data_IF_991552362498
#
_entry.id   IF_991552362498
#
_cell.length_a   1.000
_cell.length_b   1.000
_cell.length_c   1.000
_cell.angle_alpha   90.00
_cell.angle_beta   90.00
_cell.angle_gamma   90.00
#
_symmetry.space_group_name_H-M   'P 1'
#
loop_
_entity.id
_entity.type
_entity.pdbx_description
1 polymer ?
#
# COMPACT_ATOMS: atom_id res chain seq x y z
N UNK A 1 39.25 27.69 29.51
CA UNK A 1 38.28 28.02 29.18
C UNK A 1 38.41 26.91 27.74
N UNK A 2 37.65 25.39 28.17
CA UNK A 2 38.00 24.07 27.31
C UNK A 2 37.24 24.48 25.72
N UNK A 3 38.01 24.28 24.95
CA UNK A 3 37.50 24.22 23.80
C UNK A 3 37.42 22.57 23.37
N UNK A 4 36.18 22.10 23.64
CA UNK A 4 35.74 20.96 23.14
C UNK A 4 35.86 20.60 21.86
N UNK A 5 37.24 19.65 21.19
CA UNK A 5 37.54 19.74 19.87
C UNK A 5 36.38 18.68 19.82
N UNK A 6 35.38 18.97 19.22
CA UNK A 6 34.55 17.81 18.26
C UNK A 6 35.29 16.97 17.18
N UNK A 7 35.50 15.85 17.11
CA UNK A 7 36.32 14.98 16.67
C UNK A 7 35.00 14.23 15.55
N UNK A 8 35.71 14.70 14.14
CA UNK A 8 34.54 13.95 12.92
C UNK A 8 34.40 12.76 13.23
N UNK A 9 34.84 11.85 14.14
CA UNK A 9 34.08 10.41 14.59
C UNK A 9 32.91 10.95 15.66
N UNK A 10 32.96 11.77 16.62
CA UNK A 10 32.19 11.53 17.47
C UNK A 10 30.69 11.94 16.30
N UNK A 11 30.72 12.94 15.17
CA UNK A 11 29.81 13.39 14.88
C UNK A 11 29.28 12.18 13.95
N UNK A 12 30.36 11.44 13.23
CA UNK A 12 29.64 10.12 12.53
C UNK A 12 28.75 9.15 13.17
N UNK A 13 30.01 8.89 14.85
CA UNK A 13 28.87 7.78 15.67
C UNK A 13 27.26 8.72 15.60
N UNK A 14 27.43 9.45 15.94
CA UNK A 14 26.08 10.19 16.65
C UNK A 14 25.14 10.35 14.79
N UNK A 15 25.03 10.55 13.90
CA UNK A 15 24.70 10.31 12.62
C UNK A 15 24.48 8.67 12.16
N UNK A 16 25.31 7.99 12.50
CA UNK A 16 25.06 6.75 12.87
C UNK A 16 23.98 6.38 13.82
N UNK A 17 23.99 6.85 14.93
CA UNK A 17 23.22 6.44 15.84
C UNK A 17 21.65 6.76 15.75
N UNK A 18 21.41 7.99 15.05
CA UNK A 18 19.93 8.63 14.62
C UNK A 18 19.72 7.97 13.39
N UNK A 19 20.28 7.26 12.35
CA UNK A 19 20.33 6.70 11.23
C UNK A 19 18.94 4.93 12.07
N UNK A 20 19.65 4.64 13.58
CA UNK A 20 19.34 3.04 13.60
C UNK A 20 18.34 3.47 14.51
N UNK A 21 17.62 4.37 15.35
CA UNK A 21 16.57 4.86 16.06
C UNK A 21 15.07 4.79 15.27
N UNK A 22 15.12 4.87 14.16
CA UNK A 22 13.81 5.43 13.19
C UNK A 22 13.67 3.92 12.67
N UNK A 23 13.34 2.88 13.62
CA UNK A 23 12.69 1.50 13.64
C UNK A 23 11.21 1.74 13.39
N UNK A 24 10.88 2.46 12.95
CA UNK A 24 9.51 2.35 12.35
C UNK A 24 9.20 0.69 11.72
N UNK A 25 8.55 0.19 11.89
CA UNK A 25 8.26 -0.79 11.47
C UNK A 25 7.43 -0.89 10.37
N UNK A 26 8.65 -0.85 9.32
CA UNK A 26 8.21 -0.74 7.61
C UNK A 26 7.33 -2.66 7.44
N UNK A 27 5.89 -2.17 7.86
CA UNK A 27 5.19 -3.03 7.61
C UNK A 27 5.18 -2.96 5.60
N UNK A 28 6.09 -3.98 5.47
CA UNK A 28 5.94 -4.13 3.88
C UNK A 28 4.79 -4.50 2.97
N UNK A 29 3.88 -5.30 3.89
CA UNK A 29 2.23 -5.87 3.97
C UNK A 29 1.50 -4.80 3.99
N UNK A 30 1.13 -3.98 3.11
CA UNK A 30 -0.40 -3.46 3.83
C UNK A 30 -0.90 -3.94 4.76
N UNK A 31 -1.73 -3.76 5.89
CA UNK A 31 -2.39 -4.48 6.78
C UNK A 31 -4.01 -4.32 5.64
N UNK A 32 -4.57 -5.55 5.09
CA UNK A 32 -5.27 -5.82 4.71
C UNK A 32 -7.08 -5.32 5.59
N UNK A 33 -7.16 -4.35 5.75
CA UNK A 33 -7.86 -3.20 6.20
C UNK A 33 -9.64 -3.83 5.92
N UNK A 34 -10.31 -4.99 6.72
CA UNK A 34 -11.85 -4.76 6.10
C UNK A 34 -12.67 -3.47 5.70
N UNK A 35 -12.75 -3.38 4.08
CA UNK A 35 -13.68 -2.52 3.62
C UNK A 35 -15.00 -2.19 3.89
N UNK A 36 -15.47 -3.52 3.47
CA UNK A 36 -16.82 -3.88 3.50
C UNK A 36 -17.19 -4.55 4.17
N UNK A 37 -18.17 -5.01 4.65
CA UNK A 37 -19.18 -6.52 5.04
C UNK A 37 -20.83 -5.99 5.03
N UNK A 38 -21.14 -7.08 4.13
CA UNK A 38 -22.54 -6.90 3.86
C UNK A 38 -23.16 -8.17 4.06
N UNK A 39 -24.27 -8.78 3.54
CA UNK A 39 -25.35 -9.76 3.75
C UNK A 39 -26.19 -9.94 2.62
N UNK A 40 -26.42 -10.79 1.71
CA UNK A 40 -27.37 -11.28 0.88
C UNK A 40 -27.69 -12.80 1.02
N UNK A 41 -29.16 -12.78 0.79
CA UNK A 41 -29.28 -14.41 0.97
C UNK A 41 -28.91 -14.95 2.25
N UNK A 42 -28.03 -15.81 1.50
CA UNK A 42 -27.57 -17.19 2.78
C UNK A 42 -26.16 -17.02 2.89
N UNK A 43 -25.20 -15.70 2.55
CA UNK A 43 -24.14 -15.35 2.79
C UNK A 43 -23.94 -13.54 2.98
N UNK A 44 -23.01 -13.90 3.88
CA UNK A 44 -22.16 -13.07 4.00
C UNK A 44 -20.52 -12.40 3.14
N UNK A 45 -20.47 -11.71 2.84
CA UNK A 45 -19.69 -10.94 2.30
C UNK A 45 -18.77 -9.90 2.85
N UNK A 46 -17.52 -10.79 2.50
CA UNK A 46 -16.63 -9.57 3.71
C UNK A 46 -15.45 -9.13 2.20
N UNK A 47 -15.29 -7.65 2.13
CA UNK A 47 -14.32 -7.58 1.05
C UNK A 47 -13.55 -5.98 1.76
N UNK A 48 -11.97 -6.86 1.29
CA UNK A 48 -11.02 -5.76 1.82
C UNK A 48 -10.36 -5.78 0.66
N UNK A 49 -9.74 -4.42 0.31
CA UNK A 49 -9.11 -3.48 -0.86
C UNK A 49 -7.65 -3.26 -0.42
N UNK A 50 -6.66 -3.13 -0.97
CA UNK A 50 -5.25 -2.47 -1.21
C UNK A 50 -4.92 -1.53 -2.34
N UNK A 51 -4.77 -0.59 -2.35
CA UNK A 51 -4.86 -0.03 -0.87
C UNK A 51 -5.66 0.34 0.05
N UNK A 52 -5.63 0.41 0.98
CA UNK A 52 -7.12 0.63 2.14
C UNK A 52 -8.07 2.02 1.88
N UNK A 53 -7.00 2.85 0.79
CA UNK A 53 -7.86 3.88 0.29
C UNK A 53 -7.41 3.92 -1.04
N UNK A 54 -8.40 3.47 -1.85
CA UNK A 54 -7.77 3.50 -3.67
C UNK A 54 -7.43 4.50 -4.17
N UNK A 55 -6.53 4.88 -5.27
CA UNK A 55 -6.76 5.79 -5.89
C UNK A 55 -6.74 5.57 -7.30
N UNK A 56 -6.70 6.88 -7.99
CA UNK A 56 -6.39 6.90 -9.26
C UNK A 56 -5.33 5.42 -9.55
N UNK A 57 -5.56 4.45 -10.23
CA UNK A 57 -4.48 3.46 -10.29
C UNK A 57 -4.94 1.97 -10.49
N UNK A 58 -4.25 1.45 -9.77
CA UNK A 58 -4.57 -0.23 -9.92
C UNK A 58 -4.91 -0.42 -8.16
N UNK A 59 -5.91 -1.67 -7.90
CA UNK A 59 -6.52 -2.12 -6.98
C UNK A 59 -6.83 -2.90 -6.46
N UNK A 60 -6.39 -3.79 -5.48
CA UNK A 60 -6.77 -5.21 -5.52
C UNK A 60 -7.51 -5.49 -4.41
N UNK A 61 -8.84 -6.53 -4.45
CA UNK A 61 -9.71 -6.73 -3.88
C UNK A 61 -9.65 -7.99 -3.38
N UNK A 62 -10.13 -7.99 -2.14
CA UNK A 62 -9.52 -9.64 -1.64
C UNK A 62 -11.43 -9.91 -1.01
N UNK A 63 -12.10 -11.18 -1.63
CA UNK A 63 -13.28 -11.11 -1.35
C UNK A 63 -13.54 -12.31 -0.81
N UNK A 64 -14.05 -12.57 0.73
CA UNK A 64 -14.14 -13.84 1.67
C UNK A 64 -15.84 -13.98 1.47
N UNK A 65 -16.14 -15.02 1.25
CA UNK A 65 -17.68 -15.12 1.34
C UNK A 65 -17.74 -16.35 2.38
N UNK A 66 -18.90 -16.23 2.91
CA UNK A 66 -19.32 -17.47 4.48
C UNK A 66 -20.30 -17.49 4.36
N UNK A 67 -21.20 -18.63 4.16
CA UNK A 67 -22.14 -18.94 4.59
C UNK A 67 -23.09 -18.31 6.16
N UNK A 68 -24.04 -17.94 5.89
CA UNK A 68 -24.54 -17.31 7.61
C UNK A 68 -25.07 -18.19 8.07
N UNK A 69 -25.49 -19.45 7.60
CA UNK A 69 -26.01 -20.45 8.75
C UNK A 69 -25.15 -20.80 9.41
N UNK A 70 -23.94 -21.41 8.58
CA UNK A 70 -23.04 -22.53 8.78
C UNK A 70 -21.82 -22.11 9.61
N UNK A 71 -21.44 -20.41 9.00
CA UNK A 71 -19.98 -19.48 9.10
C UNK A 71 -19.09 -19.90 8.29
N UNK A 72 -19.39 -21.05 7.57
CA UNK A 72 -18.31 -21.83 7.00
C UNK A 72 -18.01 -21.26 5.85
N UNK A 73 -16.49 -20.86 5.70
CA UNK A 73 -16.42 -20.21 4.08
C UNK A 73 -16.80 -20.84 2.69
N UNK A 74 -17.20 -20.67 1.87
CA UNK A 74 -17.37 -20.85 0.46
C UNK A 74 -16.15 -20.86 -0.35
N UNK A 75 -15.90 -22.02 -0.73
CA UNK A 75 -14.76 -22.48 -1.30
C UNK A 75 -14.95 -22.69 -2.81
N UNK A 76 -16.37 -22.93 -3.37
CA UNK A 76 -16.94 -23.42 -5.01
C UNK A 76 -17.92 -22.20 -5.26
N UNK A 77 -17.29 -21.23 -5.78
CA UNK A 77 -18.02 -19.99 -6.33
C UNK A 77 -17.71 -19.58 -7.06
N UNK A 78 -18.80 -18.37 -8.37
CA UNK A 78 -18.17 -17.91 -9.03
C UNK A 78 -18.40 -16.66 -9.07
N UNK A 79 -17.27 -15.44 -8.46
CA UNK A 79 -17.48 -14.14 -7.70
C UNK A 79 -16.95 -13.42 -8.97
N UNK A 80 -18.14 -12.27 -9.19
CA UNK A 80 -17.33 -11.33 -10.19
C UNK A 80 -17.77 -9.75 -9.04
N UNK A 81 -16.58 -9.33 -9.22
CA UNK A 81 -16.53 -8.16 -8.86
C UNK A 81 -16.72 -6.25 -10.00
N UNK A 82 -17.90 -5.81 -10.00
CA UNK A 82 -18.13 -5.10 -10.96
C UNK A 82 -18.42 -3.59 -10.08
N UNK A 83 -17.55 -2.72 -10.92
CA UNK A 83 -17.36 -1.21 -10.35
C UNK A 83 -18.01 -0.20 -11.58
N UNK A 84 -18.46 0.91 -10.75
CA UNK A 84 -19.53 1.64 -12.09
C UNK A 84 -19.39 3.07 -11.39
N UNK A 85 -18.95 3.95 -12.14
CA UNK A 85 -18.74 5.81 -12.02
C UNK A 85 -19.51 6.03 -13.73
N UNK A 86 -20.55 6.53 -13.22
CA UNK A 86 -21.45 7.84 -14.52
C UNK A 86 -21.24 6.83 -15.49
N UNK A 87 -20.69 6.87 -16.88
CA UNK A 87 -20.92 6.34 -17.68
C UNK A 87 -19.66 5.16 -17.89
N UNK A 88 -18.99 5.06 -16.87
CA UNK A 88 -18.09 4.04 -16.96
C UNK A 88 -18.24 2.30 -15.73
N UNK A 89 -18.00 1.52 -16.43
CA UNK A 89 -18.03 0.51 -15.52
C UNK A 89 -17.26 -0.78 -16.18
N UNK A 90 -16.69 -1.40 -15.14
CA UNK A 90 -15.67 -2.58 -15.26
C UNK A 90 -15.87 -3.63 -14.39
N UNK A 91 -15.38 -4.64 -15.19
CA UNK A 91 -15.44 -5.99 -14.29
C UNK A 91 -14.71 -6.70 -14.17
N UNK A 92 -14.32 -7.57 -12.97
CA UNK A 92 -12.93 -8.41 -13.27
C UNK A 92 -13.79 -9.67 -12.39
N UNK A 93 -13.32 -10.65 -12.74
CA UNK A 93 -13.68 -12.28 -12.23
C UNK A 93 -12.54 -12.69 -11.18
N UNK A 94 -13.33 -12.21 -10.30
CA UNK A 94 -12.03 -13.07 -8.99
C UNK A 94 -11.99 -14.69 -8.90
N UNK A 95 -10.85 -14.98 -8.74
CA UNK A 95 -10.24 -16.23 -8.95
C UNK A 95 -9.91 -16.52 -7.33
N UNK A 96 -9.33 -17.80 -6.79
CA UNK A 96 -9.17 -18.12 -5.78
C UNK A 96 -7.55 -17.85 -5.35
N UNK A 97 -7.29 -17.18 -4.41
CA UNK A 97 -6.17 -17.22 -4.23
C UNK A 97 -5.28 -17.87 -4.24
N UNK A 98 -3.94 -17.87 -4.58
CA UNK A 98 -2.86 -19.03 -4.55
C UNK A 98 -2.65 -19.90 -2.64
N UNK A 99 -2.78 -18.98 -2.09
CA UNK A 99 -2.50 -18.87 -0.27
C UNK A 99 -3.87 -19.51 0.31
N UNK A 100 -5.37 -19.48 -0.63
CA UNK A 100 -6.37 -19.75 0.47
C UNK A 100 -7.44 -19.82 -0.64
N UNK A 101 -7.90 -21.02 -0.95
CA UNK A 101 -9.41 -21.81 -1.59
C UNK A 101 -10.55 -20.76 -1.13
N UNK A 102 -10.29 -20.30 0.36
CA UNK A 102 -11.82 -19.86 0.50
C UNK A 102 -11.77 -17.70 0.15
N UNK A 103 -10.65 -17.84 -0.05
CA UNK A 103 -10.21 -16.26 -0.43
C UNK A 103 -10.01 -16.09 -2.11
N UNK A 104 -11.18 -14.78 -2.48
CA UNK A 104 -11.31 -14.34 -4.04
C UNK A 104 -10.30 -13.07 -4.24
N UNK A 105 -9.45 -13.13 -5.31
CA UNK A 105 -8.83 -12.10 -5.32
C UNK A 105 -8.86 -11.39 -6.74
N UNK A 106 -9.52 -10.51 -6.50
CA UNK A 106 -9.77 -9.35 -7.95
C UNK A 106 -9.10 -8.13 -8.22
N UNK A 107 -8.26 -7.70 -9.67
CA UNK A 107 -7.73 -6.58 -9.71
C UNK A 107 -8.77 -5.80 -11.17
N UNK A 108 -8.59 -4.64 -10.30
CA UNK A 108 -9.29 -3.04 -10.90
C UNK A 108 -8.18 -2.41 -11.45
N UNK A 109 -8.28 -1.60 -12.31
CA UNK A 109 -7.76 0.06 -12.74
C UNK A 109 -8.61 0.69 -12.46
N UNK A 110 -8.65 1.81 -11.76
CA UNK A 110 -9.22 3.23 -11.48
C UNK A 110 -9.01 4.42 -12.33
N UNK A 111 -9.41 5.02 -13.07
CA UNK A 111 -8.94 5.74 -14.27
C UNK A 111 -9.25 7.25 -13.24
N UNK A 112 -10.35 7.18 -12.61
CA UNK A 112 -10.96 8.90 -12.06
C UNK A 112 -11.21 8.65 -10.96
N UNK A 113 -10.85 9.51 -10.04
CA UNK A 113 -11.06 10.17 -8.84
C UNK A 113 -12.89 9.76 -9.01
N UNK A 114 -13.27 10.12 -7.13
CA UNK A 114 -14.79 9.59 -7.01
C UNK A 114 -15.07 8.44 -6.29
N UNK A 115 -16.63 8.85 -6.35
CA UNK A 115 -17.12 7.44 -5.60
C UNK A 115 -17.83 6.52 -6.74
N UNK A 116 -17.38 5.35 -6.55
CA UNK A 116 -17.42 4.08 -7.28
C UNK A 116 -18.70 2.99 -6.42
N UNK A 117 -19.75 2.79 -7.29
CA UNK A 117 -20.79 1.97 -7.16
C UNK A 117 -20.33 0.40 -7.37
N UNK A 118 -19.65 -0.78 -5.98
CA UNK A 118 -19.07 -1.22 -6.71
C UNK A 118 -20.41 -2.61 -6.69
N UNK A 119 -20.46 -3.73 -6.94
CA UNK A 119 -21.32 -4.76 -7.06
C UNK A 119 -20.52 -6.35 -6.88
N UNK A 120 -20.36 -7.07 -5.45
CA UNK A 120 -19.72 -8.43 -5.80
C UNK A 120 -21.37 -9.39 -6.41
N UNK A 121 -21.11 -9.86 -7.24
CA UNK A 121 -21.64 -10.98 -7.44
C UNK A 121 -21.33 -12.33 -7.14
N UNK A 122 -22.14 -12.98 -6.34
CA UNK A 122 -21.48 -14.40 -6.21
C UNK A 122 -22.67 -15.33 -6.79
N UNK A 123 -22.23 -16.54 -7.44
CA UNK A 123 -23.56 -17.69 -8.05
C UNK A 123 -22.38 -18.91 -7.70
N UNK A 124 -22.82 -19.30 -6.81
CA UNK A 124 -22.62 -21.09 -6.11
C UNK A 124 -23.71 -21.79 -7.03
N UNK A 125 -23.00 -22.83 -7.14
CA UNK A 125 -23.87 -23.99 -8.44
C UNK A 125 -24.87 -25.27 -7.22
N UNK A 126 -26.22 -25.07 -8.26
CA UNK A 126 -26.63 -24.63 -9.52
C UNK A 126 -27.71 -23.76 -9.69
N UNK A 127 -26.84 -22.61 -9.97
CA UNK A 127 -27.68 -21.10 -10.32
C UNK A 127 -28.13 -19.93 -9.70
N UNK A 128 -27.98 -20.42 -8.83
CA UNK A 128 -28.52 -19.15 -7.57
C UNK A 128 -27.07 -18.09 -7.66
N UNK A 129 -27.27 -16.56 -7.96
CA UNK A 129 -26.86 -15.71 -8.20
C UNK A 129 -27.31 -14.73 -7.30
N UNK A 130 -26.32 -14.10 -6.32
CA UNK A 130 -26.69 -13.03 -5.01
C UNK A 130 -25.83 -12.30 -5.42
N UNK A 131 -26.45 -10.61 -5.21
CA UNK A 131 -25.28 -9.64 -5.53
C UNK A 131 -25.50 -8.80 -4.42
N UNK A 132 -24.25 -7.82 -3.80
CA UNK A 132 -24.22 -7.05 -2.62
C UNK A 132 -23.53 -6.10 -3.30
N UNK A 133 -23.75 -4.52 -2.43
CA UNK A 133 -23.50 -3.27 -3.03
C UNK A 133 -22.84 -2.52 -2.29
N UNK A 134 -21.77 -1.76 -2.55
CA UNK A 134 -21.23 -0.98 -1.15
C UNK A 134 -20.49 0.18 -2.46
N UNK A 135 -20.33 1.21 -1.85
CA UNK A 135 -18.98 2.36 -2.41
C UNK A 135 -18.08 2.21 -2.00
N UNK A 136 -17.35 2.72 -2.93
CA UNK A 136 -15.35 2.69 -2.78
C UNK A 136 -15.17 4.32 -3.28
N UNK A 137 -14.39 4.82 -2.22
CA UNK A 137 -14.19 5.98 -2.61
C UNK A 137 -12.41 6.13 -3.57
N UNK A 138 -12.61 6.60 -3.99
CA UNK A 138 -10.99 6.38 -4.97
C UNK A 138 -10.71 7.83 -5.02
N UNK A 139 -9.54 8.53 -4.38
CA UNK A 139 -8.98 9.67 -4.56
C UNK A 139 -8.13 9.42 -6.08
N UNK A 140 -7.29 10.89 -6.02
CA UNK A 140 -7.34 11.54 -7.13
C UNK A 140 -5.62 11.81 -6.31
N UNK A 141 -5.62 11.72 -5.16
CA UNK A 141 -3.91 11.70 -4.75
C UNK A 141 -2.93 10.70 -5.14
N UNK A 142 -1.83 10.54 -5.57
CA UNK A 142 -0.89 9.44 -5.33
C UNK A 142 -0.42 9.61 -4.08
N UNK A 143 -0.55 8.37 -2.86
CA UNK A 143 0.27 8.55 -1.72
C UNK A 143 1.68 8.86 -1.85
N UNK A 144 1.98 8.72 -3.37
CA UNK A 144 3.70 8.77 -3.44
C UNK A 144 3.91 9.97 -4.78
N UNK A 145 3.45 11.23 -3.59
CA UNK A 145 4.24 12.11 -4.80
C UNK A 145 5.96 12.00 -4.70
N UNK A 146 6.47 11.62 -5.77
CA UNK A 146 7.91 10.98 -6.23
C UNK A 146 9.00 12.41 -6.05
N UNK A 147 8.79 13.53 -5.66
CA UNK A 147 8.94 14.55 -5.53
C UNK A 147 9.79 14.45 -4.17
N UNK A 148 9.23 14.18 -2.90
CA UNK A 148 9.67 13.70 -1.27
C UNK A 148 10.73 12.58 -1.80
N UNK A 149 10.49 11.77 -2.26
CA UNK A 149 11.71 11.02 -2.64
C UNK A 149 12.73 11.43 -3.47
N UNK A 150 12.71 11.78 -4.48
CA UNK A 150 13.33 13.10 -5.21
C UNK A 150 14.55 14.35 -4.45
N UNK A 151 13.57 14.51 -3.38
CA UNK A 151 14.47 15.84 -2.06
C UNK A 151 15.57 14.71 -1.34
N UNK A 152 15.01 13.53 -0.92
CA UNK A 152 15.72 12.64 -0.04
C UNK A 152 16.76 12.29 -0.49
N UNK A 153 16.73 11.40 -1.80
CA UNK A 153 17.90 11.41 -2.65
C UNK A 153 18.93 12.48 -2.90
N UNK A 154 18.65 13.41 -3.10
CA UNK A 154 19.51 14.72 -3.41
C UNK A 154 19.80 15.23 -2.17
N UNK A 155 19.03 15.18 -1.14
CA UNK A 155 19.90 15.27 0.53
C UNK A 155 20.88 14.23 0.42
N UNK A 156 20.61 12.91 -0.08
CA UNK A 156 22.06 12.10 0.35
C UNK A 156 22.87 12.50 -0.30
N UNK A 157 23.06 12.22 -1.64
CA UNK A 157 23.93 12.82 -2.33
C UNK A 157 24.96 14.36 -2.25
N UNK A 158 23.85 14.92 -2.01
CA UNK A 158 24.69 16.28 -1.39
C UNK A 158 25.89 15.93 -0.10
N UNK A 159 25.32 15.28 0.72
CA UNK A 159 26.64 14.44 1.61
C UNK A 159 27.30 13.87 1.50
N UNK A 160 27.22 12.94 0.69
CA UNK A 160 28.24 12.33 -0.19
C UNK A 160 29.00 12.79 -1.11
N UNK A 161 28.66 14.21 -1.85
CA UNK A 161 30.18 15.13 -2.70
C UNK A 161 30.53 16.10 -1.26
N UNK A 162 29.29 16.39 -0.39
CA UNK A 162 30.19 17.77 -0.08
C UNK A 162 31.06 17.44 1.33
N UNK A 163 30.93 15.64 1.84
CA UNK A 163 31.72 15.61 3.02
C UNK A 163 33.20 15.16 2.24
N UNK A 164 33.59 14.52 1.38
CA UNK A 164 34.65 14.43 0.83
C UNK A 164 35.49 15.53 0.47
N UNK A 165 34.69 16.27 -0.04
CA UNK A 165 35.72 17.58 -0.60
C UNK A 165 36.01 18.59 0.73
N UNK A 166 35.33 18.07 1.70
CA UNK A 166 35.67 18.62 2.84
C UNK A 166 36.49 18.37 3.67
N UNK A 167 36.54 17.10 3.41
CA UNK A 167 37.89 16.03 4.09
C UNK A 167 39.20 16.44 3.10
N UNK A 168 38.79 16.50 1.63
CA UNK A 168 40.44 16.48 1.35
C UNK A 168 41.05 18.04 1.27
N UNK A 169 39.69 19.53 1.21
CA UNK A 169 40.33 20.54 1.67
C UNK A 169 41.19 21.03 3.07
N UNK A 170 40.74 19.78 4.25
CA UNK A 170 41.36 20.14 5.39
C UNK A 170 42.66 18.66 5.45
N UNK A 171 42.80 17.93 4.48
CA UNK A 171 43.71 17.26 4.47
C UNK A 171 44.85 18.12 3.54
N UNK A 172 44.53 18.63 2.79
CA UNK A 172 45.67 19.74 1.81
C UNK A 172 46.41 20.89 2.74
N UNK A 173 45.18 21.36 3.24
CA UNK A 173 45.58 22.60 4.45
C UNK A 173 47.14 22.07 5.25
N UNK A 174 46.60 20.77 5.60
CA UNK A 174 47.36 20.05 6.84
C UNK A 174 48.96 20.20 6.41
N UNK A 175 49.12 19.51 5.15
CA UNK A 175 49.87 19.35 4.67
C UNK A 175 50.99 20.49 4.35
N UNK A 176 50.24 21.53 4.01
CA UNK A 176 51.45 23.02 4.01
C UNK A 176 51.55 23.53 4.58
N UNK A 177 51.27 23.30 5.81
CA UNK A 177 51.59 23.49 6.82
C UNK A 177 52.57 22.87 8.39
N UNK A 178 52.83 21.90 7.56
CA UNK A 178 54.26 20.90 8.04
C UNK A 178 55.39 21.00 7.14
#
# INVERSE_FOLDING_TARGET
MMRHVFNASTLIDMVLLLCFTQTDRASAHGDMKESFVGKVDDYQIKVSVLPHQPMVGHAHFTIEPTSVNTGNPIEEAIITLIVRNRDEAFESRAVNSPSSTTMYDANLTFYREGDWEAEVKIQTLPGHESSVFFTVNVSGDSIVSGTSAGYFFLFIFGILVVVPIILILKYRRKNERA
#
